data_IF_213470969684
#
_entry.id   IF_213470969684
#
_cell.length_a   1.000
_cell.length_b   1.000
_cell.length_c   1.000
_cell.angle_alpha   90.00
_cell.angle_beta   90.00
_cell.angle_gamma   90.00
#
_symmetry.space_group_name_H-M   'P 1'
#
loop_
_entity.id
_entity.type
_entity.pdbx_description
1 polymer ?
#
# COMPACT_ATOMS: atom_id res chain seq x y z
N UNK A 1 -12.46 -0.69 -4.50
CA UNK A 1 -13.83 -1.16 -3.98
C UNK A 1 -15.41 -0.02 -4.16
N UNK A 2 -16.29 -0.34 -4.88
CA UNK A 2 -16.74 0.55 -4.58
C UNK A 2 -17.49 0.54 -3.36
N UNK A 3 -18.21 1.70 -2.95
CA UNK A 3 -19.07 1.92 -1.79
C UNK A 3 -19.72 0.75 -1.12
N UNK A 4 -19.29 0.83 0.20
CA UNK A 4 -20.24 -0.75 0.97
C UNK A 4 -21.08 -0.25 1.98
N UNK A 5 -22.24 -0.70 1.55
CA UNK A 5 -23.26 0.20 2.58
C UNK A 5 -24.00 -1.27 3.15
N UNK A 6 -23.67 -1.55 3.77
CA UNK A 6 -24.47 -2.87 4.44
C UNK A 6 -26.10 -2.42 4.73
N UNK A 7 -26.56 -1.40 3.66
CA UNK A 7 -27.97 -1.33 3.58
C UNK A 7 -28.98 -1.92 2.49
N UNK A 8 -29.30 -2.65 2.74
CA UNK A 8 -30.55 -3.78 1.87
C UNK A 8 -31.20 -2.04 0.94
N UNK A 9 -31.08 -1.15 1.82
CA UNK A 9 -31.77 0.13 0.90
C UNK A 9 -31.70 0.20 -0.57
N UNK A 10 -30.63 -0.08 -1.25
CA UNK A 10 -30.28 -0.06 -2.36
C UNK A 10 -31.11 -0.79 -3.19
N UNK A 11 -30.62 -2.45 -2.35
CA UNK A 11 -31.81 -3.62 -3.26
C UNK A 11 -33.05 -2.93 -3.42
N UNK A 12 -33.75 -2.74 -2.29
CA UNK A 12 -34.96 -1.90 -2.03
C UNK A 12 -35.70 -0.61 -3.18
N UNK A 13 -34.85 -0.18 -3.29
CA UNK A 13 -34.56 1.53 -4.11
C UNK A 13 -34.00 0.80 -5.84
N UNK A 14 -33.52 -0.61 -5.88
CA UNK A 14 -33.77 -1.19 -7.67
C UNK A 14 -34.73 -1.56 -7.69
N UNK A 15 -36.14 -2.30 -6.56
CA UNK A 15 -36.54 -3.47 -6.28
C UNK A 15 -37.76 -2.28 -6.72
N UNK A 16 -37.89 -1.26 -6.51
CA UNK A 16 -38.62 -0.10 -6.63
C UNK A 16 -38.60 0.56 -8.06
N UNK A 17 -37.16 0.74 -8.44
CA UNK A 17 -37.25 1.28 -9.43
C UNK A 17 -37.47 0.65 -11.06
N UNK A 18 -38.19 1.36 -11.90
CA UNK A 18 -38.81 0.14 -13.35
C UNK A 18 -37.75 -0.33 -14.08
N UNK A 19 -36.58 0.02 -14.39
CA UNK A 19 -36.04 -0.45 -15.56
C UNK A 19 -34.84 -0.83 -14.72
N UNK A 20 -34.07 -1.01 -13.63
CA UNK A 20 -32.83 -1.24 -13.13
C UNK A 20 -32.97 -2.78 -12.70
N UNK A 21 -31.99 -3.70 -12.48
CA UNK A 21 -31.25 -4.92 -11.93
C UNK A 21 -30.29 -5.44 -11.28
N UNK A 22 -29.91 -6.25 -10.33
CA UNK A 22 -28.93 -6.22 -9.96
C UNK A 22 -28.80 -7.97 -9.05
N UNK A 23 -27.60 -8.61 -8.92
CA UNK A 23 -27.79 -9.84 -8.23
C UNK A 23 -28.03 -9.61 -6.58
N UNK A 24 -28.34 -10.20 -6.26
CA UNK A 24 -28.86 -10.79 -4.98
C UNK A 24 -28.19 -11.92 -4.17
N UNK A 25 -28.07 -12.88 -5.01
CA UNK A 25 -26.77 -13.65 -4.39
C UNK A 25 -26.55 -15.20 -5.27
N UNK A 26 -25.60 -15.14 -4.65
CA UNK A 26 -24.77 -16.66 -5.79
C UNK A 26 -25.26 -17.99 -5.23
N UNK A 27 -25.28 -19.25 -6.07
CA UNK A 27 -25.14 -20.25 -5.61
C UNK A 27 -24.65 -21.07 -6.34
N UNK A 28 -23.55 -22.34 -5.72
CA UNK A 28 -22.79 -23.41 -6.58
C UNK A 28 -23.40 -24.70 -6.48
N UNK A 29 -24.18 -25.46 -7.59
CA UNK A 29 -24.52 -26.15 -7.64
C UNK A 29 -23.57 -27.92 -7.64
N UNK A 30 -24.10 -28.21 -6.67
CA UNK A 30 -23.37 -29.91 -5.81
C UNK A 30 -23.97 -31.05 -6.22
N UNK A 31 -24.03 -31.62 -7.35
CA UNK A 31 -25.27 -32.60 -7.35
C UNK A 31 -23.78 -34.17 -6.77
N UNK A 32 -24.07 -34.86 -6.18
CA UNK A 32 -23.54 -36.23 -5.86
C UNK A 32 -23.77 -36.95 -7.00
N UNK A 33 -24.80 -37.14 -8.49
CA UNK A 33 -25.33 -38.07 -8.67
C UNK A 33 -24.24 -38.20 -10.34
N UNK A 34 -23.75 -36.41 -10.12
CA UNK A 34 -22.77 -36.05 -11.26
C UNK A 34 -21.32 -36.30 -11.17
N UNK A 35 -20.72 -37.71 -11.97
CA UNK A 35 -19.49 -37.91 -12.00
C UNK A 35 -18.44 -36.50 -12.05
N UNK A 36 -17.69 -36.87 -10.96
CA UNK A 36 -16.65 -35.74 -9.91
C UNK A 36 -16.06 -34.88 -10.99
N UNK A 37 -15.85 -35.24 -12.32
CA UNK A 37 -14.71 -33.88 -12.90
C UNK A 37 -15.96 -32.73 -13.61
N UNK A 38 -17.27 -33.40 -13.76
CA UNK A 38 -18.69 -32.32 -14.20
C UNK A 38 -19.13 -32.43 -13.03
N UNK A 39 -19.09 -32.37 -11.50
CA UNK A 39 -19.41 -31.95 -10.29
C UNK A 39 -19.13 -30.44 -10.12
N UNK A 40 -19.60 -29.22 -9.76
CA UNK A 40 -19.51 -27.99 -9.36
C UNK A 40 -19.24 -27.16 -10.17
N UNK A 41 -19.85 -27.63 -11.42
CA UNK A 41 -19.32 -26.73 -12.65
C UNK A 41 -20.55 -25.63 -12.70
N UNK A 42 -21.52 -25.92 -12.77
CA UNK A 42 -23.28 -25.33 -12.30
C UNK A 42 -23.27 -23.77 -11.58
N UNK A 43 -23.07 -22.85 -11.74
CA UNK A 43 -22.84 -21.31 -10.86
C UNK A 43 -24.92 -21.06 -10.95
N UNK A 44 -25.45 -20.66 -9.98
CA UNK A 44 -27.11 -20.22 -10.04
C UNK A 44 -26.72 -18.81 -9.47
N UNK A 45 -26.86 -17.91 -10.37
CA UNK A 45 -27.12 -16.45 -9.95
C UNK A 45 -28.58 -15.38 -9.58
N UNK A 46 -28.97 -15.49 -8.51
CA UNK A 46 -30.09 -14.95 -8.38
C UNK A 46 -29.97 -13.69 -8.75
N UNK A 47 -30.98 -12.67 -9.02
CA UNK A 47 -31.27 -11.44 -9.40
C UNK A 47 -32.73 -10.96 -8.57
N UNK A 48 -32.51 -9.65 -8.50
CA UNK A 48 -33.28 -9.22 -7.32
C UNK A 48 -35.03 -9.21 -8.54
N UNK A 49 -34.94 -8.71 -9.49
CA UNK A 49 -36.11 -8.95 -10.63
C UNK A 49 -35.79 -10.02 -11.80
N UNK A 50 -37.02 -10.71 -12.10
CA UNK A 50 -36.98 -11.72 -13.32
C UNK A 50 -36.71 -10.85 -14.11
N UNK A 51 -35.97 -11.61 -15.23
CA UNK A 51 -35.07 -11.63 -16.21
C UNK A 51 -35.99 -11.69 -17.05
N UNK A 52 -36.32 -10.96 -18.53
CA UNK A 52 -37.59 -11.41 -19.09
C UNK A 52 -36.85 -12.56 -20.65
N UNK A 53 -36.88 -11.87 -21.58
CA UNK A 53 -36.44 -13.08 -22.81
C UNK A 53 -35.26 -13.81 -22.81
N UNK A 54 -34.92 -15.07 -22.54
CA UNK A 54 -33.96 -15.81 -22.53
C UNK A 54 -33.25 -15.16 -23.63
N UNK A 55 -33.60 -14.90 -24.38
CA UNK A 55 -32.52 -14.42 -25.53
C UNK A 55 -31.77 -12.70 -25.68
N UNK A 56 -31.70 -12.45 -24.25
CA UNK A 56 -31.12 -11.19 -24.31
C UNK A 56 -30.02 -11.13 -23.39
N UNK A 57 -29.26 -12.61 -22.80
CA UNK A 57 -28.40 -12.87 -22.03
C UNK A 57 -27.33 -13.79 -23.02
N UNK A 58 -26.66 -13.59 -22.50
CA UNK A 58 -25.16 -14.34 -23.75
C UNK A 58 -24.17 -14.69 -22.58
N UNK A 59 -22.99 -15.74 -23.39
CA UNK A 59 -21.64 -16.17 -22.66
C UNK A 59 -20.98 -14.70 -22.07
N UNK A 60 -21.39 -14.15 -23.64
CA UNK A 60 -20.39 -12.58 -22.84
C UNK A 60 -20.95 -11.68 -22.15
N UNK A 61 -22.17 -11.76 -21.88
CA UNK A 61 -22.73 -11.09 -20.17
C UNK A 61 -22.05 -11.50 -18.71
N UNK A 62 -21.77 -12.82 -18.60
CA UNK A 62 -20.98 -12.92 -17.87
C UNK A 62 -19.72 -13.75 -17.90
N UNK A 63 -18.63 -12.85 -16.88
CA UNK A 63 -17.26 -13.20 -16.53
C UNK A 63 -17.06 -13.22 -15.35
N UNK A 64 -15.84 -14.84 -15.27
CA UNK A 64 -15.72 -14.80 -13.80
C UNK A 64 -14.21 -14.63 -13.83
N UNK A 65 -13.98 -14.26 -12.75
CA UNK A 65 -12.24 -13.59 -12.92
C UNK A 65 -11.90 -14.20 -10.87
N UNK A 66 -10.54 -14.40 -11.20
CA UNK A 66 -9.49 -14.83 -9.64
C UNK A 66 -9.30 -15.80 -9.87
N UNK A 67 -8.71 -16.93 -8.77
CA UNK A 67 -7.90 -18.28 -8.98
C UNK A 67 -6.62 -17.47 -9.01
N UNK A 68 -6.12 -18.77 -7.99
CA UNK A 68 -4.37 -19.05 -7.41
C UNK A 68 -3.75 -19.73 -8.27
N UNK A 69 -4.23 -20.95 -7.87
CA UNK A 69 -3.63 -22.03 -9.00
C UNK A 69 -4.07 -22.59 -10.44
N UNK A 70 -5.75 -22.64 -10.12
CA UNK A 70 -6.84 -22.66 -11.14
C UNK A 70 -7.24 -21.70 -11.82
N UNK A 71 -6.61 -20.96 -13.06
CA UNK A 71 -7.30 -19.73 -13.51
C UNK A 71 -7.88 -20.43 -15.15
N UNK A 72 -8.23 -19.29 -15.62
CA UNK A 72 -9.05 -18.92 -17.12
C UNK A 72 -10.45 -20.02 -16.96
N UNK A 73 -11.28 -19.49 -15.65
CA UNK A 73 -12.67 -20.41 -15.38
C UNK A 73 -12.96 -19.54 -16.82
N UNK A 74 -13.57 -20.36 -18.04
CA UNK A 74 -14.92 -19.65 -19.02
C UNK A 74 -16.12 -20.29 -18.91
N UNK A 75 -16.89 -19.26 -19.01
CA UNK A 75 -18.70 -19.45 -19.33
C UNK A 75 -18.92 -20.13 -20.39
N UNK A 76 -19.38 -21.41 -20.21
CA UNK A 76 -19.66 -22.62 -21.40
C UNK A 76 -20.91 -22.27 -22.11
N UNK A 77 -22.07 -21.98 -21.43
CA UNK A 77 -23.23 -22.05 -21.55
C UNK A 77 -24.24 -20.88 -20.27
N UNK A 78 -25.04 -19.72 -20.81
CA UNK A 78 -25.90 -18.91 -19.76
C UNK A 78 -27.12 -19.27 -20.65
N UNK A 79 -28.07 -19.85 -19.27
CA UNK A 79 -29.59 -19.91 -19.42
C UNK A 79 -30.38 -19.18 -18.61
N UNK A 80 -31.26 -18.69 -19.05
CA UNK A 80 -31.93 -17.89 -17.93
C UNK A 80 -33.38 -19.01 -17.75
N UNK A 81 -33.05 -19.07 -16.01
CA UNK A 81 -34.40 -20.24 -15.86
C UNK A 81 -33.86 -20.96 -15.11
N UNK A 82 -33.62 -21.22 -13.87
CA UNK A 82 -33.65 -22.83 -13.61
C UNK A 82 -34.58 -22.50 -12.26
N UNK A 83 -34.41 -24.32 -11.99
CA UNK A 83 -35.53 -24.98 -10.42
C UNK A 83 -37.32 -24.12 -11.03
N UNK A 84 -37.48 -23.74 -11.87
CA UNK A 84 -39.19 -23.05 -12.57
C UNK A 84 -38.77 -21.37 -11.82
N UNK A 85 -37.71 -21.19 -11.40
CA UNK A 85 -37.75 -19.66 -11.30
C UNK A 85 -37.47 -18.76 -12.38
N UNK A 86 -37.89 -17.74 -12.88
CA UNK A 86 -37.40 -17.01 -14.15
C UNK A 86 -36.56 -15.47 -13.43
N UNK A 87 -36.16 -15.39 -12.19
CA UNK A 87 -34.87 -14.43 -11.71
C UNK A 87 -33.24 -15.24 -11.88
N UNK A 88 -33.12 -16.49 -12.15
CA UNK A 88 -31.74 -17.32 -11.98
C UNK A 88 -31.39 -17.12 -13.29
N UNK A 89 -30.28 -17.03 -13.13
CA UNK A 89 -29.12 -17.43 -14.54
C UNK A 89 -28.05 -18.54 -14.04
N UNK A 90 -28.41 -19.88 -14.83
CA UNK A 90 -27.72 -20.53 -15.02
C UNK A 90 -26.30 -20.34 -15.63
N UNK A 91 -25.23 -20.57 -14.92
CA UNK A 91 -24.13 -20.09 -16.00
C UNK A 91 -23.08 -21.34 -15.85
N UNK A 92 -22.63 -22.05 -16.58
CA UNK A 92 -21.99 -23.59 -16.72
C UNK A 92 -20.61 -23.14 -16.97
N UNK A 93 -19.71 -23.73 -16.15
CA UNK A 93 -18.37 -22.73 -16.58
C UNK A 93 -17.13 -24.61 -17.05
N UNK A 94 -16.12 -24.26 -18.28
CA UNK A 94 -15.98 -24.82 -18.49
C UNK A 94 -14.69 -25.78 -17.16
N UNK A 95 -14.42 -25.78 -15.87
CA UNK A 95 -13.24 -26.44 -15.02
C UNK A 95 -14.02 -26.07 -13.67
N UNK A 96 -14.01 -27.32 -13.24
CA UNK A 96 -14.67 -26.42 -11.35
C UNK A 96 -13.03 -26.09 -10.63
N UNK A 97 -13.50 -25.11 -9.82
CA UNK A 97 -12.53 -24.12 -9.29
C UNK A 97 -11.76 -24.98 -7.88
N UNK A 98 -10.85 -24.12 -7.21
CA UNK A 98 -10.32 -24.51 -6.17
C UNK A 98 -10.64 -23.89 -5.01
N UNK A 99 -10.26 -23.80 -3.54
CA UNK A 99 -10.15 -23.07 -2.56
C UNK A 99 -10.20 -21.36 -2.49
N UNK A 100 -9.28 -20.86 -3.89
CA UNK A 100 -9.39 -19.62 -3.95
C UNK A 100 -10.79 -18.61 -3.80
N UNK A 101 -10.70 -17.57 -3.92
CA UNK A 101 -12.00 -16.86 -4.19
C UNK A 101 -11.68 -16.33 -5.69
N UNK A 102 -13.63 -16.14 -6.06
CA UNK A 102 -13.55 -16.02 -7.20
C UNK A 102 -14.63 -14.74 -7.45
N UNK A 103 -14.65 -13.67 -8.25
CA UNK A 103 -15.57 -12.65 -8.67
C UNK A 103 -15.94 -13.06 -9.84
N UNK A 104 -17.51 -13.14 -10.11
CA UNK A 104 -18.27 -13.25 -10.85
C UNK A 104 -18.92 -11.64 -10.77
N UNK A 105 -18.76 -11.42 -12.72
CA UNK A 105 -19.03 -10.07 -12.66
C UNK A 105 -19.94 -10.15 -14.00
N UNK A 106 -21.12 -9.55 -13.95
CA UNK A 106 -22.30 -9.61 -15.00
C UNK A 106 -21.97 -8.03 -16.01
N UNK A 107 -22.40 -8.24 -17.11
CA UNK A 107 -22.14 -7.21 -18.05
C UNK A 107 -22.73 -6.89 -18.82
N UNK A 108 -22.80 -5.25 -19.05
CA UNK A 108 -24.11 -4.93 -19.71
C UNK A 108 -24.44 -5.38 -20.86
N UNK A 109 -25.51 -5.87 -21.12
CA UNK A 109 -26.07 -6.57 -22.83
C UNK A 109 -26.80 -5.34 -23.56
N UNK A 110 -25.96 -5.36 -24.88
CA UNK A 110 -26.35 -3.92 -25.63
C UNK A 110 -28.37 -3.72 -25.47
N UNK A 111 -28.67 -5.43 -25.83
CA UNK A 111 -30.43 -5.20 -25.35
C UNK A 111 -30.98 -5.97 -24.53
N UNK A 112 -30.05 -6.23 -23.36
CA UNK A 112 -30.17 -6.70 -21.94
C UNK A 112 -30.79 -5.74 -21.18
N UNK A 113 -31.21 -6.35 -19.65
CA UNK A 113 -31.62 -5.72 -18.46
C UNK A 113 -30.30 -4.70 -17.92
N UNK A 114 -30.79 -3.41 -17.51
CA UNK A 114 -29.95 -2.32 -17.46
C UNK A 114 -29.85 -2.83 -15.90
N UNK A 115 -28.27 -3.72 -15.49
CA UNK A 115 -27.54 -3.83 -14.43
C UNK A 115 -27.39 -2.45 -13.18
N UNK A 116 -27.71 -2.40 -12.20
CA UNK A 116 -26.88 -0.98 -11.19
C UNK A 116 -25.27 -1.87 -11.23
N UNK A 117 -24.39 -0.65 -11.31
CA UNK A 117 -23.15 -0.56 -11.24
C UNK A 117 -22.52 -1.39 -10.07
N UNK A 118 -23.38 -1.22 -8.94
CA UNK A 118 -22.94 -1.58 -7.73
C UNK A 118 -23.34 -3.38 -7.44
N UNK A 119 -24.17 -3.54 -8.00
CA UNK A 119 -24.85 -4.82 -7.75
C UNK A 119 -24.73 -5.89 -8.92
N UNK A 120 -23.31 -5.94 -9.64
CA UNK A 120 -22.93 -6.39 -10.97
C UNK A 120 -21.97 -7.60 -10.33
N UNK A 121 -21.65 -7.49 -9.05
CA UNK A 121 -20.31 -8.55 -8.74
C UNK A 121 -20.41 -9.14 -7.71
N UNK A 122 -20.44 -10.51 -7.81
CA UNK A 122 -20.22 -11.25 -6.41
C UNK A 122 -18.97 -11.96 -6.15
N UNK A 123 -18.50 -12.16 -4.77
CA UNK A 123 -17.35 -13.24 -4.67
C UNK A 123 -17.89 -14.49 -4.33
N UNK A 124 -17.09 -15.08 -4.73
CA UNK A 124 -17.70 -16.98 -4.31
C UNK A 124 -16.48 -17.60 -4.49
N UNK A 125 -16.55 -19.17 -3.76
CA UNK A 125 -15.49 -20.85 -3.88
C UNK A 125 -16.18 -21.13 -4.36
N UNK A 126 -15.23 -22.53 -4.88
CA UNK A 126 -15.99 -23.83 -5.44
C UNK A 126 -15.68 -25.23 -4.16
N UNK A 127 -15.07 -25.15 -3.69
CA UNK A 127 -14.94 -26.24 -2.88
C UNK A 127 -15.19 -25.98 -1.16
N UNK A 128 -16.38 -26.81 -0.73
CA UNK A 128 -16.90 -26.47 0.62
C UNK A 128 -16.39 -27.72 1.97
N UNK A 129 -16.12 -28.95 1.19
CA UNK A 129 -15.34 -30.36 1.73
C UNK A 129 -14.07 -31.08 1.38
N UNK A 130 -13.53 -31.27 1.51
CA UNK A 130 -12.62 -32.40 1.18
C UNK A 130 -11.71 -32.94 2.12
N UNK A 131 -11.14 -34.36 2.29
CA UNK A 131 -10.21 -34.64 3.28
C UNK A 131 -9.31 -35.04 2.72
N UNK A 132 -8.13 -34.60 3.16
CA UNK A 132 -6.62 -34.53 2.46
C UNK A 132 -6.00 -35.94 2.70
N UNK A 133 -5.26 -36.69 1.80
CA UNK A 133 -4.78 -37.91 1.53
C UNK A 133 -3.36 -38.09 1.24
N UNK A 134 -2.60 -37.36 2.17
CA UNK A 134 -1.29 -37.74 1.92
C UNK A 134 -0.62 -38.91 2.74
N UNK A 135 0.41 -40.09 2.38
CA UNK A 135 0.55 -40.90 2.71
C UNK A 135 1.80 -40.63 3.39
N UNK A 136 2.62 -41.41 4.01
CA UNK A 136 4.10 -40.96 5.16
C UNK A 136 5.14 -41.41 4.42
N UNK A 137 6.33 -40.80 4.76
CA UNK A 137 7.66 -40.72 3.68
C UNK A 137 8.39 -42.33 4.53
N UNK A 138 9.46 -42.79 3.97
CA UNK A 138 9.88 -43.41 4.76
C UNK A 138 11.33 -43.40 5.33
N UNK A 139 11.79 -43.54 6.16
CA UNK A 139 13.23 -43.06 6.96
C UNK A 139 14.87 -43.49 6.09
N UNK A 140 15.85 -43.22 5.18
CA UNK A 140 16.68 -43.89 5.22
C UNK A 140 17.55 -44.67 6.20
N UNK A 141 18.16 -45.57 5.56
CA UNK A 141 19.03 -46.32 6.54
C UNK A 141 20.16 -45.51 7.32
N UNK A 142 20.79 -46.11 8.56
CA UNK A 142 21.73 -45.59 9.11
C UNK A 142 23.05 -45.19 8.57
N UNK A 143 23.86 -43.97 8.63
CA UNK A 143 25.19 -43.65 8.32
C UNK A 143 26.49 -44.44 9.39
N UNK A 144 27.64 -44.60 8.54
CA UNK A 144 28.63 -45.25 9.34
C UNK A 144 29.42 -44.64 10.36
N UNK A 145 29.85 -45.56 11.23
CA UNK A 145 30.66 -44.68 12.27
C UNK A 145 31.92 -43.68 11.83
N UNK A 146 31.79 -42.51 12.37
CA UNK A 146 33.59 -41.69 12.51
C UNK A 146 34.13 -41.89 13.52
N UNK A 147 35.35 -42.01 13.11
CA UNK A 147 36.38 -41.86 14.29
C UNK A 147 36.47 -40.72 15.55
N UNK A 148 36.40 -40.89 16.48
CA UNK A 148 36.52 -39.87 17.23
C UNK A 148 37.46 -38.66 17.74
N UNK A 149 37.36 -37.76 16.96
CA UNK A 149 38.41 -36.44 16.91
C UNK A 149 38.62 -35.74 18.52
N UNK A 150 39.45 -35.41 18.98
CA UNK A 150 39.89 -34.46 19.68
C UNK A 150 38.91 -33.54 20.04
N UNK A 151 38.35 -33.03 20.80
CA UNK A 151 37.13 -32.07 20.67
C UNK A 151 38.04 -30.79 20.72
N UNK A 152 38.17 -30.09 19.49
CA UNK A 152 38.93 -28.84 19.61
C UNK A 152 37.48 -27.89 20.07
N UNK A 153 37.87 -26.93 21.30
CA UNK A 153 37.19 -25.92 21.42
C UNK A 153 36.86 -24.56 20.22
N UNK A 154 36.32 -24.99 19.48
CA UNK A 154 36.26 -23.63 18.11
C UNK A 154 35.41 -22.65 18.67
N UNK A 155 34.85 -22.45 20.11
CA UNK A 155 34.38 -20.86 20.49
C UNK A 155 35.66 -20.50 21.48
N UNK A 156 36.75 -20.93 21.51
CA UNK A 156 37.71 -20.62 22.17
C UNK A 156 38.58 -18.76 21.69
N UNK A 157 38.13 -18.00 21.53
CA UNK A 157 38.52 -16.68 20.91
C UNK A 157 38.86 -15.18 22.55
N UNK A 158 39.36 -16.21 23.52
CA UNK A 158 40.20 -15.31 24.23
C UNK A 158 40.92 -15.69 24.55
N UNK A 159 42.06 -15.01 25.46
CA UNK A 159 43.63 -15.36 25.98
C UNK A 159 43.79 -17.01 26.71
N UNK A 160 43.08 -17.36 27.27
CA UNK A 160 42.79 -18.21 28.41
C UNK A 160 42.18 -19.41 27.18
N UNK A 161 41.35 -19.15 26.28
CA UNK A 161 41.23 -20.39 25.87
C UNK A 161 42.03 -20.61 24.46
N UNK A 162 43.06 -19.83 24.03
CA UNK A 162 44.12 -20.02 22.99
C UNK A 162 44.84 -20.57 24.26
N UNK A 163 45.61 -20.10 24.95
CA UNK A 163 46.89 -20.71 25.98
C UNK A 163 46.53 -22.41 26.26
N UNK A 164 45.11 -22.52 26.29
CA UNK A 164 44.96 -24.06 26.77
C UNK A 164 44.93 -24.90 25.69
N UNK A 165 44.19 -24.41 25.01
CA UNK A 165 44.16 -25.17 23.42
C UNK A 165 45.54 -25.78 22.55
N UNK A 166 46.66 -24.17 22.44
CA UNK A 166 47.89 -24.59 22.52
C UNK A 166 48.80 -25.56 23.45
N UNK A 167 48.67 -25.45 24.67
CA UNK A 167 49.22 -26.27 25.84
C UNK A 167 48.72 -27.67 25.85
N UNK A 168 47.33 -27.95 25.64
CA UNK A 168 46.77 -29.31 25.23
C UNK A 168 47.16 -29.87 23.74
N UNK A 169 47.42 -29.35 22.79
CA UNK A 169 48.23 -29.56 21.69
C UNK A 169 49.39 -29.78 21.75
N UNK A 170 50.26 -28.91 22.34
CA UNK A 170 51.41 -29.46 23.13
C UNK A 170 51.67 -30.43 23.10
N UNK A 171 50.93 -31.43 24.38
CA UNK A 171 51.05 -32.26 24.81
C UNK A 171 50.50 -33.42 24.39
N UNK A 172 50.07 -33.52 23.07
CA UNK A 172 50.21 -34.64 22.24
C UNK A 172 50.75 -34.80 21.09
N UNK A 173 51.39 -33.53 20.77
CA UNK A 173 52.63 -33.75 19.93
C UNK A 173 53.53 -33.93 20.75
N UNK A 174 53.83 -33.23 21.45
CA UNK A 174 55.48 -33.21 22.32
C UNK A 174 54.93 -34.01 23.63
N UNK A 175 54.95 -34.97 23.87
CA UNK A 175 54.52 -36.19 25.32
C UNK A 175 55.41 -35.51 26.37
N UNK A 176 56.99 -35.50 25.78
CA UNK A 176 58.04 -35.55 26.92
C UNK A 176 58.09 -33.61 27.19
N UNK A 177 57.65 -32.92 26.68
CA UNK A 177 57.58 -31.84 27.18
C UNK A 177 56.31 -31.29 28.29
N UNK A 178 56.79 -31.84 29.63
CA UNK A 178 56.01 -31.58 30.78
C UNK A 178 56.29 -30.21 31.62
N UNK A 179 56.70 -29.40 30.78
CA UNK A 179 57.19 -28.05 31.97
C UNK A 179 55.57 -27.22 31.66
N UNK A 180 55.00 -26.47 33.15
CA UNK A 180 53.89 -25.83 33.18
C UNK A 180 54.72 -24.29 33.79
N UNK A 181 55.47 -24.23 34.38
CA UNK A 181 55.71 -23.29 35.35
C UNK A 181 55.52 -21.67 34.30
N UNK A 182 55.53 -20.77 34.76
CA UNK A 182 55.34 -19.42 33.93
C UNK A 182 56.37 -18.68 33.45
N UNK A 183 57.22 -19.53 34.49
CA UNK A 183 58.85 -18.22 34.13
C UNK A 183 59.74 -19.27 32.98
N UNK A 184 58.87 -20.33 32.38
CA UNK A 184 59.35 -21.33 31.21
C UNK A 184 59.32 -20.46 29.70
N UNK A 185 60.30 -20.80 28.85
CA UNK A 185 60.23 -19.68 27.94
C UNK A 185 59.35 -20.37 27.11
N UNK A 186 58.76 -21.48 26.77
CA UNK A 186 57.79 -22.51 25.71
C UNK A 186 56.51 -21.96 26.65
N UNK A 187 56.67 -21.75 27.69
CA UNK A 187 54.91 -21.18 28.03
C UNK A 187 55.00 -19.57 28.10
N UNK A 188 55.97 -18.80 28.24
CA UNK A 188 55.65 -17.10 27.51
C UNK A 188 55.20 -17.59 26.25
N UNK A 189 56.13 -17.90 25.01
CA UNK A 189 55.77 -18.06 23.57
C UNK A 189 54.27 -18.44 23.76
N UNK A 190 53.93 -19.24 24.43
CA UNK A 190 52.44 -19.44 24.19
C UNK A 190 51.64 -18.65 24.42
N UNK A 191 51.69 -17.80 25.34
CA UNK A 191 51.31 -16.77 26.28
C UNK A 191 51.21 -15.42 25.33
N UNK A 192 52.89 -15.16 24.78
CA UNK A 192 52.61 -14.16 23.61
C UNK A 192 52.13 -14.74 21.96
N UNK A 193 51.49 -15.77 21.97
CA UNK A 193 50.97 -15.96 20.66
C UNK A 193 49.49 -16.33 20.90
N UNK A 194 48.68 -16.51 22.27
CA UNK A 194 47.59 -16.30 22.60
C UNK A 194 47.00 -14.86 22.96
N UNK A 195 47.93 -14.31 23.39
CA UNK A 195 47.86 -12.52 23.41
C UNK A 195 47.18 -11.78 21.98
N UNK A 196 48.13 -12.14 20.99
CA UNK A 196 48.39 -11.91 19.15
C UNK A 196 46.78 -12.22 19.15
N UNK A 197 46.41 -13.83 19.37
CA UNK A 197 45.23 -14.55 18.85
C UNK A 197 44.12 -13.67 19.62
N UNK A 198 43.56 -13.03 20.72
CA UNK A 198 42.79 -13.07 21.18
C UNK A 198 42.59 -11.53 20.48
N UNK A 199 43.78 -10.39 20.03
CA UNK A 199 43.33 -9.58 19.53
C UNK A 199 43.36 -9.55 18.01
N UNK A 200 43.83 -10.43 17.61
CA UNK A 200 43.11 -11.18 16.41
C UNK A 200 41.88 -11.27 15.87
N UNK A 201 41.26 -11.97 17.03
CA UNK A 201 40.08 -12.31 17.08
C UNK A 201 38.90 -11.25 17.02
N UNK A 202 39.20 -10.82 18.36
CA UNK A 202 38.60 -8.71 18.69
C UNK A 202 38.13 -8.39 17.48
N UNK A 203 39.34 -8.12 16.77
CA UNK A 203 39.24 -7.21 15.18
C UNK A 203 38.29 -8.35 14.35
N UNK A 204 38.51 -9.83 14.25
CA UNK A 204 37.44 -9.65 13.46
C UNK A 204 36.05 -10.11 13.39
N UNK A 205 35.93 -10.14 14.98
CA UNK A 205 34.72 -9.94 15.07
C UNK A 205 33.73 -8.85 14.90
N UNK A 206 34.50 -7.77 15.31
CA UNK A 206 34.34 -6.23 15.20
C UNK A 206 33.88 -6.25 13.42
N UNK A 207 34.97 -6.74 12.80
CA UNK A 207 34.66 -6.42 11.02
C UNK A 207 33.64 -7.44 10.73
N UNK A 208 33.57 -8.63 10.86
CA UNK A 208 32.13 -9.36 10.96
C UNK A 208 30.90 -8.49 11.28
N UNK A 209 31.05 -8.09 12.77
CA UNK A 209 29.93 -7.62 12.60
C UNK A 209 29.50 -6.20 11.87
N UNK A 210 30.04 -5.59 11.63
CA UNK A 210 30.02 -4.69 10.46
C UNK A 210 29.91 -5.13 9.00
N UNK A 211 30.07 -6.46 8.77
CA UNK A 211 29.73 -6.69 7.71
C UNK A 211 28.64 -7.21 6.83
N UNK A 212 27.65 -7.21 8.19
CA UNK A 212 26.42 -7.57 7.80
C UNK A 212 25.51 -6.52 8.16
N UNK A 213 24.48 -6.32 6.86
CA UNK A 213 22.94 -5.46 7.81
C UNK A 213 22.87 -5.53 8.76
N UNK A 214 22.37 -6.64 9.35
CA UNK A 214 21.19 -6.77 10.61
C UNK A 214 22.53 -6.89 11.84
N UNK A 215 24.03 -6.73 11.44
CA UNK A 215 24.73 -6.51 12.82
C UNK A 215 25.25 -5.53 12.62
N UNK A 216 25.70 -4.73 11.66
CA UNK A 216 26.33 -3.18 11.73
C UNK A 216 26.02 -2.40 12.42
N UNK A 217 26.99 -1.79 13.11
CA UNK A 217 26.23 -1.08 14.65
C UNK A 217 26.67 0.54 14.17
N UNK A 218 27.80 0.80 12.76
CA UNK A 218 27.88 2.10 12.52
C UNK A 218 26.93 2.31 11.27
N UNK A 219 26.32 3.49 11.06
CA UNK A 219 25.56 4.08 10.20
C UNK A 219 25.92 4.16 8.97
N UNK A 220 27.95 4.58 8.80
CA UNK A 220 28.11 4.48 7.75
C UNK A 220 27.82 3.36 6.85
N UNK A 221 28.34 2.31 7.74
CA UNK A 221 28.66 0.37 7.05
C UNK A 221 27.08 0.32 6.62
N UNK A 222 25.95 0.67 7.37
CA UNK A 222 24.14 0.85 6.88
C UNK A 222 24.29 0.98 5.85
N UNK A 223 24.94 2.47 5.98
CA UNK A 223 24.88 3.33 4.36
C UNK A 223 25.52 2.37 3.03
N UNK A 224 26.37 1.88 3.48
CA UNK A 224 27.29 1.36 2.26
C UNK A 224 26.75 0.48 1.50
N UNK A 225 26.25 -0.97 2.81
CA UNK A 225 25.50 -1.87 2.65
C UNK A 225 23.89 -1.49 1.57
N UNK A 226 23.36 -0.66 2.27
CA UNK A 226 22.21 -0.41 1.46
C UNK A 226 22.43 0.71 -0.13
N UNK A 227 23.26 1.09 -0.09
CA UNK A 227 23.84 1.43 -1.13
C UNK A 227 23.92 0.28 -2.35
N UNK A 228 24.27 -1.14 -1.79
CA UNK A 228 24.27 -2.05 -3.30
C UNK A 228 23.24 -2.50 -3.18
N UNK A 229 22.11 -2.39 -2.26
CA UNK A 229 20.48 -2.36 -2.76
C UNK A 229 19.98 -1.42 -3.87
N UNK A 230 20.62 -0.48 -4.25
CA UNK A 230 20.06 0.86 -4.30
C UNK A 230 19.65 1.26 -3.35
N UNK A 231 19.67 1.15 -1.73
CA UNK A 231 18.68 2.17 -0.94
C UNK A 231 19.67 3.36 -0.77
N UNK A 232 19.56 4.07 -0.62
CA UNK A 232 19.56 5.67 -0.38
C UNK A 232 18.75 5.92 0.99
N UNK A 233 20.04 5.72 1.98
CA UNK A 233 19.54 6.03 3.60
C UNK A 233 19.00 7.80 3.42
N UNK A 234 17.99 7.92 3.93
CA UNK A 234 17.66 9.30 4.34
C UNK A 234 18.68 10.27 5.20
N UNK A 235 19.14 11.64 5.25
CA UNK A 235 19.81 12.22 6.00
C UNK A 235 18.52 12.90 6.86
N UNK A 236 17.32 12.41 7.06
CA UNK A 236 16.20 13.57 7.52
C UNK A 236 15.35 14.23 6.76
N UNK A 237 14.58 14.48 6.51
CA UNK A 237 13.51 15.49 5.65
C UNK A 237 13.29 16.83 6.91
N UNK A 238 13.06 18.52 6.06
CA UNK A 238 12.10 19.41 6.69
C UNK A 238 11.00 19.02 6.99
N UNK A 239 10.41 19.29 7.78
CA UNK A 239 8.84 19.38 7.89
C UNK A 239 8.42 20.24 6.59
N UNK A 240 7.14 19.40 6.41
CA UNK A 240 6.10 19.40 4.69
C UNK A 240 4.64 19.82 5.26
N UNK A 241 3.96 20.25 5.14
CA UNK A 241 3.01 19.99 5.20
C UNK A 241 2.16 20.66 4.05
N UNK A 242 0.91 20.33 3.88
CA UNK A 242 -0.07 20.91 2.91
C UNK A 242 -0.52 22.36 3.12
N UNK A 243 -1.05 23.39 2.67
CA UNK A 243 -1.56 24.50 3.09
C UNK A 243 -3.00 24.75 1.86
N UNK A 244 -3.69 25.12 2.60
CA UNK A 244 -5.04 25.54 1.76
C UNK A 244 -4.93 27.14 1.56
N UNK A 245 -4.75 28.02 0.20
CA UNK A 245 -4.69 28.71 -0.27
C UNK A 245 -6.34 29.48 -0.64
N UNK A 246 -6.92 30.29 0.60
CA UNK A 246 -7.96 30.94 0.08
C UNK A 246 -7.57 32.17 -0.96
N UNK A 247 -8.79 32.57 -2.32
CA UNK A 247 -8.13 33.09 -3.07
C UNK A 247 -9.82 34.04 -3.10
N UNK A 248 -9.77 35.47 -3.70
CA UNK A 248 -10.99 36.14 -3.48
C UNK A 248 -11.38 36.10 -5.02
N UNK A 249 -10.87 35.64 -6.14
CA UNK A 249 -10.94 35.91 -7.46
C UNK A 249 -10.15 34.75 -8.06
N UNK A 250 -10.42 34.41 -9.07
CA UNK A 250 -9.22 33.28 -9.76
C UNK A 250 -7.97 34.18 -9.94
N UNK A 251 -6.90 33.19 -9.74
CA UNK A 251 -5.38 33.83 -10.46
C UNK A 251 -5.12 32.54 -10.98
N UNK A 252 -5.29 32.77 -12.35
CA UNK A 252 -4.22 32.33 -13.21
C UNK A 252 -3.46 33.11 -14.15
N UNK A 253 -2.00 32.62 -14.44
CA UNK A 253 -1.38 32.99 -15.18
C UNK A 253 -1.92 33.76 -16.31
N UNK A 254 -1.98 35.03 -16.95
CA UNK A 254 -1.97 35.30 -18.13
C UNK A 254 -1.09 34.61 -19.41
N UNK A 255 -1.37 33.62 -19.63
CA UNK A 255 -0.63 33.19 -21.14
C UNK A 255 0.54 31.94 -20.13
N UNK A 256 1.30 31.23 -20.95
CA UNK A 256 2.28 30.33 -21.14
C UNK A 256 3.26 30.75 -21.61
N UNK A 257 4.31 31.80 -20.73
CA UNK A 257 5.42 32.31 -21.21
C UNK A 257 6.27 31.77 -20.98
N UNK A 258 7.33 31.41 -21.55
CA UNK A 258 8.03 30.11 -21.32
C UNK A 258 9.07 30.46 -20.39
N UNK A 259 9.35 29.38 -19.43
CA UNK A 259 10.09 29.14 -18.23
C UNK A 259 11.91 29.92 -19.01
N UNK A 260 12.27 30.51 -18.03
CA UNK A 260 13.57 31.49 -18.76
C UNK A 260 14.16 30.29 -19.74
N UNK A 261 13.96 31.84 -20.39
CA UNK A 261 15.10 31.35 -21.82
C UNK A 261 14.93 32.36 -23.04
N UNK A 262 15.22 33.24 -23.06
CA UNK A 262 16.02 34.35 -24.23
C UNK A 262 14.85 35.46 -23.93
N UNK A 263 15.55 36.41 -23.69
CA UNK A 263 14.77 37.96 -23.77
C UNK A 263 15.24 38.63 -25.15
N UNK A 264 13.91 38.31 -25.95
CA UNK A 264 13.91 39.25 -26.40
C UNK A 264 12.07 38.90 -27.09
N UNK A 265 11.15 39.07 -26.62
CA UNK A 265 9.76 40.31 -27.23
C UNK A 265 9.18 40.82 -26.18
N UNK A 266 8.75 42.07 -26.74
CA UNK A 266 7.48 43.35 -25.67
C UNK A 266 6.53 42.87 -26.38
N UNK A 267 5.62 42.01 -25.52
CA UNK A 267 4.35 42.24 -25.62
C UNK A 267 4.10 42.34 -24.20
N UNK A 268 4.08 43.36 -23.50
CA UNK A 268 3.25 43.41 -21.95
C UNK A 268 1.98 43.63 -21.88
N UNK A 269 1.58 42.34 -21.77
CA UNK A 269 -0.03 42.53 -21.08
C UNK A 269 0.47 42.89 -19.64
N UNK A 270 -0.11 44.15 -19.59
CA UNK A 270 0.28 45.44 -18.08
C UNK A 270 -0.82 43.99 -16.84
N UNK A 271 0.02 43.41 -15.87
CA UNK A 271 -0.71 42.55 -14.92
C UNK A 271 -1.83 44.13 -14.35
N UNK A 272 -2.55 43.04 -14.14
CA UNK A 272 -4.03 44.17 -13.53
C UNK A 272 -3.43 44.77 -12.24
N UNK A 273 -3.45 46.24 -11.70
CA UNK A 273 -2.77 46.79 -10.75
C UNK A 273 -3.19 46.19 -9.17
N UNK A 274 -4.26 45.63 -9.12
CA UNK A 274 -4.70 44.81 -8.18
C UNK A 274 -5.17 43.42 -7.30
N UNK A 275 -4.48 42.53 -8.49
CA UNK A 275 -4.42 41.29 -8.00
C UNK A 275 -2.89 40.93 -7.80
N UNK A 276 -2.31 40.26 -6.64
CA UNK A 276 -1.63 39.53 -6.19
C UNK A 276 -1.26 38.63 -7.16
N UNK A 277 0.66 38.56 -7.96
CA UNK A 277 1.12 37.33 -8.81
C UNK A 277 0.50 36.31 -7.85
N UNK A 278 1.09 35.30 -8.95
CA UNK A 278 0.50 33.96 -8.47
C UNK A 278 1.65 33.06 -7.54
N UNK A 279 1.09 32.50 -6.65
CA UNK A 279 2.15 32.12 -5.72
C UNK A 279 3.89 31.49 -6.09
N UNK A 280 4.51 31.91 -6.01
CA UNK A 280 5.86 30.97 -6.63
C UNK A 280 7.02 29.89 -5.78
N UNK A 281 7.79 29.34 -5.95
CA UNK A 281 8.52 28.73 -5.27
C UNK A 281 9.57 29.42 -4.67
N UNK A 282 9.63 28.88 -2.99
CA UNK A 282 10.19 30.03 -2.33
C UNK A 282 9.35 31.44 -1.63
N UNK A 283 7.78 31.26 -2.35
CA UNK A 283 7.49 32.03 -1.35
C UNK A 283 7.15 31.58 0.26
N UNK A 284 6.99 32.71 1.02
CA UNK A 284 6.90 32.59 2.26
C UNK A 284 5.76 32.08 3.26
N UNK A 285 5.66 31.23 3.73
CA UNK A 285 4.29 31.56 5.09
C UNK A 285 4.91 31.27 6.38
N UNK A 286 4.43 32.15 7.14
CA UNK A 286 4.42 32.61 8.54
C UNK A 286 3.08 32.17 9.14
N UNK A 287 3.59 31.57 9.88
CA UNK A 287 2.52 31.02 11.55
C UNK A 287 2.38 31.87 12.19
N UNK A 288 0.85 31.99 12.85
CA UNK A 288 0.48 32.99 14.38
C UNK A 288 0.67 34.50 13.61
N UNK A 289 0.48 34.88 13.00
CA UNK A 289 -0.16 36.49 12.81
C UNK A 289 -1.41 36.90 12.39
N UNK A 290 -2.26 36.50 13.50
CA UNK A 290 -3.39 36.90 13.59
C UNK A 290 -3.76 38.33 13.15
N UNK A 291 -3.16 39.26 13.43
CA UNK A 291 -3.67 40.86 13.63
C UNK A 291 -2.95 41.19 12.33
N UNK A 292 -2.26 40.84 11.32
CA UNK A 292 -1.49 41.40 9.85
C UNK A 292 -2.73 41.22 8.76
N UNK A 293 -2.48 41.77 7.98
CA UNK A 293 -3.29 41.52 6.49
C UNK A 293 -2.27 40.09 6.21
N UNK A 294 -3.09 39.12 5.65
CA UNK A 294 -2.97 37.71 4.92
C UNK A 294 -1.89 37.57 4.14
N UNK A 295 -1.46 38.86 3.53
CA UNK A 295 -0.29 38.92 2.26
C UNK A 295 0.48 40.02 2.87
N UNK A 296 1.25 40.08 2.84
CA UNK A 296 2.57 41.17 3.46
C UNK A 296 3.68 41.15 2.55
N UNK A 297 3.88 42.18 1.79
CA UNK A 297 4.99 42.23 0.90
C UNK A 297 6.59 42.22 1.53
N UNK A 298 7.56 41.63 1.56
CA UNK A 298 8.78 41.75 2.24
C UNK A 298 9.67 42.30 3.13
N UNK A 299 9.07 43.77 1.88
CA UNK A 299 10.12 45.19 2.04
C UNK A 299 9.12 46.26 2.66
N UNK A 300 7.73 45.76 3.69
CA UNK A 300 7.16 46.67 4.03
C UNK A 300 7.23 46.04 5.65
N UNK A 301 7.43 47.11 6.62
CA UNK A 301 7.84 47.02 7.83
C UNK A 301 6.77 46.08 8.43
N UNK A 302 5.70 45.92 8.50
CA UNK A 302 4.53 44.96 8.35
C UNK A 302 5.55 43.46 8.93
N UNK A 303 6.32 42.64 7.40
CA UNK A 303 6.87 41.98 7.54
C UNK A 303 7.93 41.55 7.96
N UNK A 304 8.93 42.75 8.87
CA UNK A 304 10.10 42.68 9.97
C UNK A 304 9.16 42.45 11.51
N UNK A 305 7.55 43.34 11.57
CA UNK A 305 6.94 42.93 12.72
C UNK A 305 6.48 41.40 13.06
N UNK A 306 5.94 40.77 11.55
CA UNK A 306 6.00 39.31 12.06
C UNK A 306 6.80 38.55 12.18
N UNK A 307 8.05 39.01 11.79
CA UNK A 307 9.20 38.16 11.79
C UNK A 307 9.58 38.41 13.87
N UNK A 308 9.52 39.75 14.15
CA UNK A 308 9.65 39.52 15.45
C UNK A 308 8.86 39.22 16.26
N UNK A 309 7.79 38.07 16.12
CA UNK A 309 6.75 37.47 16.52
C UNK A 309 7.75 35.40 17.02
N UNK A 310 8.66 35.79 16.34
CA UNK A 310 9.49 34.44 16.02
C UNK A 310 8.54 33.33 15.21
N UNK A 311 7.81 33.59 14.43
CA UNK A 311 6.88 32.49 13.53
C UNK A 311 7.54 31.32 12.96
N UNK A 312 7.35 30.08 12.73
CA UNK A 312 7.78 28.79 11.68
C UNK A 312 7.80 29.44 10.54
N UNK A 313 8.23 29.71 9.88
CA UNK A 313 8.47 29.79 8.46
C UNK A 313 8.41 28.33 7.83
N UNK A 314 7.48 28.85 6.60
CA UNK A 314 7.40 27.40 5.21
C UNK A 314 7.88 28.22 4.12
N UNK A 315 8.42 27.30 3.35
CA UNK A 315 8.16 27.85 1.63
C UNK A 315 8.01 27.12 1.01
N UNK A 316 6.98 27.93 -0.40
CA UNK A 316 6.24 26.93 -1.41
C UNK A 316 7.54 25.99 -2.16
N UNK A 317 7.55 24.69 -2.04
CA UNK A 317 7.91 23.93 -2.64
C UNK A 317 7.75 23.64 -4.14
N UNK A 318 6.37 24.17 -4.60
CA UNK A 318 6.75 24.55 -6.43
C UNK A 318 5.58 26.02 -7.08
N UNK A 319 6.19 25.91 -8.33
CA UNK A 319 4.92 27.16 -8.96
C UNK A 319 3.72 26.75 -8.48
N UNK A 320 3.01 27.74 -8.46
CA UNK A 320 1.47 27.67 -8.95
C UNK A 320 1.08 28.41 -9.58
N UNK A 321 0.35 27.91 -10.67
CA UNK A 321 0.32 28.72 -12.13
C UNK A 321 -1.39 29.06 -11.56
N UNK A 322 -2.28 28.11 -11.15
CA UNK A 322 -3.62 28.78 -11.55
C UNK A 322 -4.07 28.30 -9.84
N UNK A 323 -5.03 29.53 -9.84
CA UNK A 323 -5.77 28.94 -8.18
C UNK A 323 -7.19 29.66 -8.59
N UNK A 324 -8.39 29.47 -8.37
CA UNK A 324 -9.54 28.94 -8.51
C UNK A 324 -10.82 29.20 -7.08
N UNK A 325 -11.38 30.52 -7.10
CA UNK A 325 -12.11 30.45 -6.23
C UNK A 325 -13.34 29.52 -6.15
N UNK A 326 -13.49 29.14 -6.84
CA UNK A 326 -14.56 27.82 -6.34
C UNK A 326 -14.10 26.69 -6.02
N UNK A 327 -12.84 26.13 -6.11
CA UNK A 327 -11.82 25.51 -5.47
C UNK A 327 -11.39 25.30 -4.16
N UNK A 328 -11.95 26.98 -3.68
CA UNK A 328 -11.73 26.85 -2.07
C UNK A 328 -12.75 26.57 -1.09
N UNK A 329 -14.27 25.87 -1.40
CA UNK A 329 -15.34 24.82 -1.15
C UNK A 329 -15.56 23.90 -1.49
N UNK A 330 -15.49 22.76 -1.42
CA UNK A 330 -16.08 21.63 -2.33
C UNK A 330 -16.82 20.72 -1.36
N UNK A 331 -18.25 20.20 -1.65
CA UNK A 331 -18.68 19.54 -1.46
C UNK A 331 -19.44 17.62 -1.82
N UNK A 332 -19.39 16.83 -1.53
CA UNK A 332 -19.90 15.85 -1.84
C UNK A 332 -21.13 15.87 -2.21
N UNK A 333 -21.54 15.23 -3.58
CA UNK A 333 -22.52 14.29 -4.27
C UNK A 333 -23.21 13.49 -3.28
N UNK A 334 -24.16 13.60 -2.84
CA UNK A 334 -25.06 12.67 -1.85
C UNK A 334 -25.73 11.32 -2.94
N UNK A 335 -25.99 11.39 -3.76
CA UNK A 335 -27.15 10.74 -4.67
C UNK A 335 -28.21 10.70 -3.81
N UNK A 336 -29.16 11.51 -2.65
CA UNK A 336 -29.93 11.42 -2.32
C UNK A 336 -29.77 10.76 -1.30
N UNK A 337 -28.45 10.17 -0.33
CA UNK A 337 -28.44 9.94 0.46
C UNK A 337 -28.15 10.88 1.64
N UNK A 338 -28.58 10.88 2.92
CA UNK A 338 -28.37 11.81 3.96
C UNK A 338 -27.81 11.56 5.03
N UNK A 339 -27.36 10.34 5.55
CA UNK A 339 -26.96 9.69 6.50
C UNK A 339 -25.88 8.60 6.30
N UNK A 340 -24.81 8.97 5.05
CA UNK A 340 -23.84 7.92 4.10
C UNK A 340 -22.00 9.01 4.96
N UNK A 341 -21.42 8.39 5.54
CA UNK A 341 -19.57 8.49 5.77
C UNK A 341 -18.81 8.02 4.44
N UNK A 342 -18.21 8.67 3.70
CA UNK A 342 -17.21 7.60 3.38
C UNK A 342 -16.41 7.20 3.96
N UNK A 343 -16.17 6.24 3.81
CA UNK A 343 -15.74 4.67 4.36
C UNK A 343 -14.08 5.04 4.63
N UNK A 344 -13.56 4.73 5.93
CA UNK A 344 -12.01 4.81 5.89
C UNK A 344 -11.43 4.11 4.91
N UNK A 345 -10.69 4.46 4.14
CA UNK A 345 -9.76 4.37 3.25
C UNK A 345 -10.29 3.92 1.77
N UNK A 346 -11.34 5.11 1.47
CA UNK A 346 -12.22 5.42 0.06
C UNK A 346 -11.13 6.18 -0.62
N UNK A 347 -10.94 5.42 -1.64
CA UNK A 347 -10.35 6.47 -2.84
C UNK A 347 -10.57 6.86 -3.83
N UNK A 348 -12.00 7.15 -3.85
CA UNK A 348 -13.01 7.70 -4.98
C UNK A 348 -14.38 8.30 -4.38
N UNK A 349 -14.81 9.42 -4.44
CA UNK A 349 -16.03 10.13 -4.55
C UNK A 349 -16.79 11.12 -5.51
N UNK A 350 -17.88 11.31 -5.18
CA UNK A 350 -18.11 12.70 -6.11
C UNK A 350 -18.58 13.61 -5.82
N UNK A 351 -18.32 14.92 -6.48
CA UNK A 351 -18.74 15.97 -6.01
C UNK A 351 -19.85 16.75 -6.68
N UNK A 352 -20.04 17.76 -5.80
CA UNK A 352 -21.42 18.37 -5.78
C UNK A 352 -21.27 19.79 -7.54
N UNK A 353 -21.56 19.80 -8.14
CA UNK A 353 -21.15 20.83 -9.24
C UNK A 353 -20.44 20.06 -10.39
N UNK A 354 -19.84 21.60 -10.99
CA UNK A 354 -18.93 21.10 -12.03
C UNK A 354 -17.67 21.73 -12.38
N UNK A 355 -16.63 21.04 -11.70
CA UNK A 355 -15.42 21.62 -11.93
C UNK A 355 -13.93 21.58 -13.07
N UNK A 356 -14.04 21.91 -14.32
CA UNK A 356 -13.41 21.23 -15.14
C UNK A 356 -12.16 21.48 -15.41
N UNK A 357 -11.50 22.47 -13.90
CA UNK A 357 -10.44 22.60 -13.84
C UNK A 357 -9.21 21.74 -12.43
N UNK A 358 -10.14 20.89 -12.20
CA UNK A 358 -9.40 19.68 -11.70
C UNK A 358 -8.37 18.94 -12.28
N UNK A 359 -7.30 18.43 -12.33
CA UNK A 359 -6.88 18.10 -12.81
C UNK A 359 -5.87 16.69 -12.22
N UNK A 360 -5.66 15.66 -12.56
CA UNK A 360 -5.11 14.17 -11.78
C UNK A 360 -3.66 14.79 -11.51
N UNK A 361 -3.48 14.46 -9.78
CA UNK A 361 -2.11 14.77 -9.41
C UNK A 361 -2.67 15.95 -8.39
N UNK A 362 -3.79 17.14 -8.75
CA UNK A 362 -4.36 17.61 -7.35
C UNK A 362 -4.62 16.98 -6.09
N UNK A 363 -4.00 17.94 -4.84
CA UNK A 363 -4.53 17.17 -3.65
C UNK A 363 -5.91 17.96 -3.24
N UNK A 364 -6.78 16.88 -2.65
CA UNK A 364 -8.08 17.06 -2.30
C UNK A 364 -7.57 17.16 -0.84
N UNK A 365 -7.88 18.22 0.00
CA UNK A 365 -8.25 17.96 1.62
C UNK A 365 -9.56 18.01 1.96
N UNK A 366 -10.26 17.15 2.69
CA UNK A 366 -11.35 17.26 2.88
C UNK A 366 -11.78 17.55 4.62
N UNK A 367 -12.13 18.40 4.99
CA UNK A 367 -12.49 18.50 6.57
C UNK A 367 -13.68 18.48 7.25
N UNK A 368 -13.67 17.70 8.24
CA UNK A 368 -14.85 17.49 9.27
C UNK A 368 -15.60 18.66 9.94
N UNK A 369 -16.55 19.32 9.23
CA UNK A 369 -17.27 20.33 9.89
C UNK A 369 -17.82 20.11 10.87
N UNK A 370 -18.93 18.83 10.37
CA UNK A 370 -19.79 18.47 11.53
C UNK A 370 -19.77 17.14 11.39
N UNK A 371 -19.46 16.33 12.99
CA UNK A 371 -19.22 15.31 13.42
C UNK A 371 -21.29 14.62 13.45
N UNK A 372 -21.23 13.40 13.18
CA UNK A 372 -22.38 12.49 13.14
C UNK A 372 -22.65 13.03 14.71
N UNK A 373 -22.28 12.58 15.27
CA UNK A 373 -22.63 12.82 16.86
C UNK A 373 -22.47 14.22 17.60
N UNK A 374 -21.90 15.33 17.43
CA UNK A 374 -21.94 16.18 17.30
C UNK A 374 -22.68 17.38 16.55
N UNK A 375 -23.71 17.83 16.87
CA UNK A 375 -24.27 18.95 15.91
C UNK A 375 -24.11 20.39 16.44
N UNK A 376 -22.61 20.33 16.75
CA UNK A 376 -21.77 21.37 17.34
C UNK A 376 -20.63 21.37 16.29
N UNK A 377 -20.21 22.75 15.83
CA UNK A 377 -19.03 22.79 14.77
C UNK A 377 -17.62 22.46 15.79
N UNK A 378 -16.99 21.62 15.25
CA UNK A 378 -15.51 20.87 15.34
C UNK A 378 -14.94 22.34 16.42
N UNK A 379 -14.77 22.04 17.34
CA UNK A 379 -13.52 22.35 17.85
C UNK A 379 -12.49 21.47 17.34
N UNK A 380 -11.35 22.00 17.02
CA UNK A 380 -9.72 21.69 16.74
C UNK A 380 -9.25 20.11 17.54
N UNK A 381 -8.94 19.55 16.73
CA UNK A 381 -7.78 18.70 17.28
C UNK A 381 -6.43 19.10 17.23
N UNK A 382 -5.47 19.00 18.29
CA UNK A 382 -3.86 19.72 18.60
C UNK A 382 -3.17 18.62 17.79
#
# INVERSE_FOLDING_TARGET
>A
MLYSCCDDRRKEAVRKHPTLNGIDYLELSDDPTVPGDARLRTLYVYCIKPLGDASLLGRENVKIEGGERIRDIAVTSVSIGANGQSNVIAAQVNKAGDFSSYTLRLLPGVRGPQFDPLLTTVDFTFKIEAPNNFDCETSPPCAPEIPEQPEINYLAKDFAGFSELMLDRLSVLLPQWTERSPADIGVMLVELLAYVGDYLSYRQDVIATESYLGTARRRISIRRHARLLDYFISEGSNARTWVQIIVKADIANPAGGPSLGDASDTSVSTPHPDLPPPPRKGMQFLTCVDWLSPVVAPNLPAYNQALALHPTVFELMYDVDELYEAHNELHFYTWGARDCCLPKGATRATLLGDYPKLRAGDVLIFEEVFGPYTANCSCNPT
#
